data_IF_682589569794
#
_entry.id   IF_682589569794
#
_cell.length_a   1.000
_cell.length_b   1.000
_cell.length_c   1.000
_cell.angle_alpha   90.00
_cell.angle_beta   90.00
_cell.angle_gamma   90.00
#
_symmetry.space_group_name_H-M   'P 1'
#
loop_
_entity.id
_entity.type
_entity.pdbx_description
1 polymer ?
#
# COMPACT_ATOMS: atom_id res chain seq x y z
N UNK A 1 -1.31 6.81 20.53
CA UNK A 1 -0.45 6.39 19.54
C UNK A 1 -0.84 5.60 18.22
N UNK A 2 -0.58 5.62 17.03
CA UNK A 2 -0.74 5.48 16.25
C UNK A 2 -1.56 4.14 16.33
N UNK A 3 -1.33 3.21 17.11
CA UNK A 3 -1.48 1.62 17.23
C UNK A 3 -3.53 1.85 18.06
N UNK A 4 -3.59 2.35 19.21
CA UNK A 4 -4.77 3.14 20.05
C UNK A 4 -5.69 3.45 18.94
N UNK A 5 -5.69 4.68 18.15
CA UNK A 5 -6.02 5.45 16.87
C UNK A 5 -6.54 4.02 15.82
N UNK A 6 -5.34 3.38 15.51
CA UNK A 6 -5.95 2.16 14.96
C UNK A 6 -7.46 0.90 15.61
N UNK A 7 -7.22 0.68 16.62
CA UNK A 7 -7.84 0.10 17.63
C UNK A 7 -9.45 0.38 18.00
N UNK A 8 -9.32 2.04 17.90
CA UNK A 8 -10.61 2.58 17.77
C UNK A 8 -11.12 2.54 16.02
N UNK A 9 -10.85 2.71 15.78
CA UNK A 9 -10.96 2.31 14.35
C UNK A 9 -11.34 1.34 13.73
N UNK A 10 -10.60 -0.20 14.10
CA UNK A 10 -11.52 -1.33 14.00
C UNK A 10 -12.46 -1.53 14.68
N UNK A 11 -12.65 -1.15 16.08
CA UNK A 11 -14.29 -1.30 16.37
C UNK A 11 -15.10 -0.39 15.96
N UNK A 12 -14.74 1.19 15.13
CA UNK A 12 -15.75 1.43 14.32
C UNK A 12 -15.97 0.63 12.81
N UNK A 13 -15.35 -0.20 12.87
CA UNK A 13 -15.48 -0.27 11.24
C UNK A 13 -16.21 -2.13 11.91
N UNK A 14 -16.42 -2.49 12.79
CA UNK A 14 -17.35 -3.75 13.38
C UNK A 14 -15.63 -4.61 12.77
N UNK A 15 -14.59 -4.32 12.79
CA UNK A 15 -13.66 -5.45 12.97
C UNK A 15 -13.39 -6.38 14.67
N UNK A 16 -13.54 -7.24 14.75
CA UNK A 16 -13.54 -8.33 15.82
C UNK A 16 -12.35 -8.95 15.84
N UNK A 17 -11.46 -8.40 16.96
CA UNK A 17 -10.46 -9.81 17.05
C UNK A 17 -10.84 -10.57 18.42
N UNK A 18 -10.79 -11.82 18.59
CA UNK A 18 -10.45 -12.21 19.82
C UNK A 18 -9.42 -12.08 20.96
N UNK A 19 -10.55 -12.24 22.21
CA UNK A 19 -9.60 -11.19 23.46
C UNK A 19 -7.92 -12.08 24.00
N UNK A 20 -7.65 -13.25 23.12
CA UNK A 20 -6.65 -14.20 23.03
C UNK A 20 -5.42 -13.74 22.28
N UNK A 21 -5.77 -12.51 21.76
CA UNK A 21 -4.85 -11.66 20.76
C UNK A 21 -4.53 -10.20 21.44
N UNK A 22 -3.39 -9.89 20.93
CA UNK A 22 -2.98 -8.23 21.43
C UNK A 22 -2.32 -7.79 19.66
N UNK A 23 -2.54 -6.87 19.86
CA UNK A 23 -2.09 -5.45 18.88
C UNK A 23 -0.54 -5.09 19.40
N UNK A 24 0.78 -5.35 18.87
CA UNK A 24 2.08 -4.87 19.90
C UNK A 24 2.63 -4.36 18.58
N UNK A 25 3.13 -3.27 18.84
CA UNK A 25 3.91 -2.38 18.40
C UNK A 25 5.46 -1.91 19.06
N UNK A 26 5.88 -2.60 19.97
CA UNK A 26 6.57 -2.84 20.52
C UNK A 26 8.75 -3.35 20.04
N UNK A 27 8.12 -4.22 19.32
CA UNK A 27 9.56 -4.13 18.35
C UNK A 27 9.45 -3.47 16.92
N UNK A 28 10.65 -3.54 17.14
CA UNK A 28 10.91 -2.38 15.96
C UNK A 28 11.21 -2.99 14.45
N UNK A 29 10.23 -2.63 13.98
CA UNK A 29 9.98 -2.72 12.32
C UNK A 29 8.17 -2.86 11.69
N UNK A 30 7.43 -2.66 13.12
CA UNK A 30 5.68 -2.74 12.43
C UNK A 30 4.68 -2.85 13.64
N UNK A 31 3.70 -3.22 13.38
CA UNK A 31 2.21 -3.70 14.00
C UNK A 31 2.33 -5.12 14.08
N UNK A 32 2.52 -6.40 15.24
CA UNK A 32 2.29 -7.31 15.21
C UNK A 32 0.84 -7.88 15.79
N UNK A 33 0.78 -9.22 15.59
CA UNK A 33 -0.26 -9.91 16.65
C UNK A 33 0.31 -10.83 17.10
N UNK A 34 0.62 -10.44 18.67
CA UNK A 34 0.63 -11.69 19.63
C UNK A 34 -0.72 -12.67 20.73
N UNK A 35 0.24 -13.97 20.53
CA UNK A 35 -1.14 -14.68 21.04
C UNK A 35 -0.71 -14.39 22.65
N UNK A 36 -1.94 -14.54 23.46
CA UNK A 36 -1.63 -14.31 24.71
C UNK A 36 -2.32 -15.68 25.50
N UNK A 37 -2.72 -16.59 25.13
CA UNK A 37 -2.64 -18.08 25.25
C UNK A 37 -2.49 -18.93 23.75
N UNK A 38 -2.81 -20.71 24.24
CA UNK A 38 -2.73 -21.34 23.16
C UNK A 38 -3.68 -21.10 22.04
N UNK A 39 -3.35 -21.10 20.79
CA UNK A 39 -4.29 -21.67 19.81
C UNK A 39 -4.60 -22.75 18.95
N UNK A 40 -5.69 -23.10 19.07
CA UNK A 40 -6.02 -24.68 18.17
C UNK A 40 -6.44 -24.53 16.84
N UNK A 41 -6.06 -25.20 15.68
CA UNK A 41 -6.58 -25.22 14.27
C UNK A 41 -7.86 -25.20 14.78
N UNK A 42 -8.68 -24.23 13.61
CA UNK A 42 -10.00 -23.76 13.73
C UNK A 42 -10.19 -22.84 14.23
N UNK A 43 -9.85 -22.41 15.38
CA UNK A 43 -9.83 -20.61 16.38
C UNK A 43 -10.25 -19.55 15.39
N UNK A 44 -11.36 -18.79 15.33
CA UNK A 44 -11.39 -17.99 15.10
C UNK A 44 -10.84 -16.59 15.27
N UNK A 45 -9.50 -16.12 14.92
CA UNK A 45 -8.76 -15.48 15.27
C UNK A 45 -9.20 -13.93 15.55
N UNK A 46 -9.95 -13.29 14.14
CA UNK A 46 -10.62 -12.13 13.77
C UNK A 46 -11.94 -12.39 12.64
N UNK A 47 -12.76 -11.65 12.98
CA UNK A 47 -13.29 -11.43 11.58
C UNK A 47 -13.63 -9.63 11.35
N UNK A 48 -13.44 -10.05 9.96
CA UNK A 48 -13.51 -8.26 9.40
C UNK A 48 -14.21 -8.20 8.12
N UNK A 49 -15.31 -7.10 8.58
CA UNK A 49 -16.52 -6.85 7.63
C UNK A 49 -15.52 -6.56 6.44
N UNK A 50 -15.91 -6.68 4.70
CA UNK A 50 -16.00 -6.44 3.85
C UNK A 50 -16.02 -5.37 3.80
N UNK A 51 -16.62 -4.28 4.05
CA UNK A 51 -16.74 -2.39 3.93
C UNK A 51 -15.33 -2.09 4.99
N UNK A 52 -14.95 -3.14 5.89
CA UNK A 52 -13.53 -2.42 6.50
C UNK A 52 -12.32 -2.55 5.22
N UNK A 53 -12.60 -3.16 4.40
CA UNK A 53 -11.12 -3.51 3.21
C UNK A 53 -11.27 -2.34 2.35
N UNK A 54 -10.17 -1.97 2.26
CA UNK A 54 -9.16 -1.31 0.88
C UNK A 54 -9.21 -2.20 -0.05
N UNK A 55 -10.49 -1.13 -1.39
CA UNK A 55 -10.35 -2.17 -2.37
C UNK A 55 -11.26 -1.17 -3.42
N UNK A 56 -10.95 -1.71 -4.59
CA UNK A 56 -11.30 -0.64 -5.98
C UNK A 56 -12.74 -0.12 -5.84
N UNK A 57 -13.44 -0.97 -5.11
CA UNK A 57 -14.86 -1.01 -5.39
C UNK A 57 -15.46 -0.19 -3.88
N UNK A 58 -14.20 -0.03 -2.84
CA UNK A 58 -14.94 0.32 -1.68
C UNK A 58 -13.65 1.93 -1.29
N UNK A 59 -13.44 2.32 -2.32
CA UNK A 59 -12.27 3.54 -2.01
C UNK A 59 -13.20 4.23 -2.32
N UNK A 60 -13.06 5.76 -2.12
CA UNK A 60 -13.53 7.03 -2.92
C UNK A 60 -13.71 6.82 -4.32
N UNK A 61 -12.38 6.76 -5.17
CA UNK A 61 -11.43 6.19 -6.16
C UNK A 61 -12.54 5.41 -7.22
N UNK A 62 -13.62 4.65 -6.42
CA UNK A 62 -14.23 3.27 -7.19
C UNK A 62 -15.40 3.84 -8.66
N UNK A 63 -15.25 4.95 -8.76
CA UNK A 63 -16.45 5.31 -9.58
C UNK A 63 -15.09 5.80 -10.56
N UNK A 64 -13.95 6.40 -10.83
CA UNK A 64 -12.84 6.97 -11.55
C UNK A 64 -11.96 5.44 -11.75
N UNK A 65 -11.99 4.67 -11.27
CA UNK A 65 -11.33 3.36 -11.33
C UNK A 65 -11.94 2.41 -12.36
N UNK A 66 -13.38 2.41 -11.90
CA UNK A 66 -14.11 1.93 -12.90
C UNK A 66 -14.04 2.64 -14.38
N UNK A 67 -14.18 3.68 -14.26
CA UNK A 67 -14.57 4.89 -15.60
C UNK A 67 -12.82 4.67 -16.14
N UNK A 68 -12.17 4.64 -15.72
CA UNK A 68 -10.68 4.29 -16.62
C UNK A 68 -10.35 2.52 -16.92
N UNK A 69 -11.29 1.99 -16.62
CA UNK A 69 -11.64 0.13 -16.57
C UNK A 69 -10.25 -0.37 -15.93
N UNK A 70 -9.50 0.41 -14.87
CA UNK A 70 -8.78 -0.42 -14.25
C UNK A 70 -8.89 -1.35 -13.46
N UNK A 71 -7.64 -2.63 -13.72
CA UNK A 71 -7.99 -3.96 -13.40
C UNK A 71 -7.30 -4.37 -12.75
N UNK A 72 -6.93 -6.01 -11.94
CA UNK A 72 -6.17 -6.57 -11.09
C UNK A 72 -5.51 -5.44 -10.10
N UNK A 73 -4.33 -5.20 -9.66
CA UNK A 73 -3.34 -4.48 -8.85
C UNK A 73 -3.40 -3.51 -9.02
N UNK A 74 -3.32 -3.02 -9.99
CA UNK A 74 -3.38 -1.52 -10.47
C UNK A 74 -4.08 -0.90 -10.35
N UNK A 75 -5.68 -0.99 -10.47
CA UNK A 75 -6.88 -0.66 -9.45
C UNK A 75 -6.84 -0.97 -8.04
N UNK A 76 -5.99 -1.71 -7.36
CA UNK A 76 -6.36 -1.48 -5.92
C UNK A 76 -5.13 -0.68 -5.96
N UNK A 77 -4.02 -0.38 -6.05
CA UNK A 77 -2.82 0.68 -6.17
C UNK A 77 -3.38 1.76 -6.26
N UNK A 78 -4.23 2.55 -7.25
CA UNK A 78 -4.73 3.66 -7.31
C UNK A 78 -5.72 3.85 -6.00
N UNK A 79 -6.42 2.71 -5.43
CA UNK A 79 -7.73 2.85 -4.57
C UNK A 79 -6.76 3.58 -2.94
N UNK A 80 -5.41 2.72 -2.68
CA UNK A 80 -4.68 2.35 -2.09
C UNK A 80 -3.90 4.46 -1.96
N UNK A 81 -3.56 4.74 -2.97
CA UNK A 81 -3.11 6.21 -3.50
C UNK A 81 -3.87 7.04 -3.07
N UNK A 82 -5.53 7.22 -3.71
CA UNK A 82 -6.67 7.97 -3.92
C UNK A 82 -6.52 8.13 -2.02
N UNK A 83 -6.61 6.91 -1.25
CA UNK A 83 -7.21 7.32 -0.14
C UNK A 83 -5.90 7.90 0.92
N UNK A 84 -5.15 7.64 0.89
CA UNK A 84 -3.52 8.17 1.45
C UNK A 84 -3.59 9.08 1.19
N UNK A 85 -4.02 9.90 -0.08
CA UNK A 85 -3.94 11.66 -0.63
C UNK A 85 -4.79 12.19 0.22
N UNK A 86 -5.97 12.12 0.93
CA UNK A 86 -7.21 12.27 1.62
C UNK A 86 -6.48 12.02 2.79
N UNK A 87 -5.83 11.54 3.64
CA UNK A 87 -5.37 11.96 4.89
C UNK A 87 -6.10 11.66 6.16
N UNK A 88 -5.93 12.59 6.98
CA UNK A 88 -7.15 12.09 8.11
C UNK A 88 -8.90 11.93 7.33
N UNK A 89 -9.13 12.52 6.41
CA UNK A 89 -10.43 12.70 5.75
C UNK A 89 -11.08 11.62 5.14
N UNK A 90 -9.87 10.51 4.73
CA UNK A 90 -9.87 9.17 4.72
C UNK A 90 -10.41 8.14 5.70
N UNK A 91 -11.52 7.41 5.43
CA UNK A 91 -12.41 6.13 6.38
C UNK A 91 -11.12 5.47 6.37
N UNK A 92 -10.33 5.12 5.58
CA UNK A 92 -8.75 3.96 6.54
C UNK A 92 -7.83 4.70 6.86
N UNK A 93 -7.67 6.17 6.98
CA UNK A 93 -6.88 6.70 7.67
C UNK A 93 -5.86 5.96 9.00
N UNK A 94 -7.01 5.55 10.08
CA UNK A 94 -6.36 4.82 10.60
C UNK A 94 -5.45 3.69 10.56
N UNK A 95 -5.50 2.72 9.45
CA UNK A 95 -5.09 1.71 8.87
C UNK A 95 -3.97 2.38 7.68
N UNK A 96 -4.16 3.03 7.22
CA UNK A 96 -3.26 3.09 6.30
C UNK A 96 -2.00 3.99 6.97
N UNK A 97 -2.45 4.61 7.90
CA UNK A 97 -0.74 5.01 8.82
C UNK A 97 -0.42 3.91 9.93
N UNK A 98 -0.89 2.91 9.51
CA UNK A 98 -0.08 1.84 10.46
C UNK A 98 0.59 1.43 9.66
N UNK A 99 0.66 1.10 7.97
CA UNK A 99 1.37 0.43 6.57
C UNK A 99 2.42 1.77 6.68
N UNK A 100 4.01 1.07 7.19
CA UNK A 100 5.33 1.48 6.96
C UNK A 100 5.41 2.40 5.35
N UNK A 101 5.86 3.75 5.25
CA UNK A 101 6.13 4.11 3.46
C UNK A 101 6.90 3.25 2.81
N UNK A 102 7.79 2.40 3.21
CA UNK A 102 8.81 1.50 2.93
C UNK A 102 8.64 0.18 3.04
N UNK A 103 8.70 -0.71 2.16
CA UNK A 103 9.26 -2.15 2.95
C UNK A 103 10.30 -2.48 2.27
N UNK A 104 11.44 -2.81 2.76
CA UNK A 104 12.82 -3.49 2.24
C UNK A 104 12.83 -4.67 0.81
N UNK A 105 11.92 -4.39 0.21
CA UNK A 105 11.65 -5.07 -0.73
C UNK A 105 12.71 -5.11 -2.06
N UNK A 106 13.64 -5.90 -2.97
CA UNK A 106 14.41 -5.72 -3.77
C UNK A 106 13.96 -4.50 -4.90
N UNK A 107 12.62 -4.82 -5.15
CA UNK A 107 12.31 -3.92 -6.15
C UNK A 107 13.00 -2.34 -5.57
N UNK A 108 13.20 -1.99 -4.45
CA UNK A 108 13.24 -0.79 -3.92
C UNK A 108 14.82 -0.54 -3.85
N UNK A 109 15.83 -1.26 -3.76
CA UNK A 109 17.22 -1.51 -3.53
C UNK A 109 17.28 -0.43 -4.75
N UNK A 110 18.43 -0.03 -4.87
CA UNK A 110 19.24 0.85 -6.04
C UNK A 110 19.94 0.32 -6.53
N UNK A 111 20.07 0.36 -8.64
CA UNK A 111 21.68 0.00 -8.94
C UNK A 111 22.44 -0.70 -8.92
N UNK A 112 23.04 0.28 -8.04
CA UNK A 112 24.15 -0.63 -7.60
C UNK A 112 24.35 -1.48 -6.53
N UNK A 113 23.23 -2.29 -5.95
CA UNK A 113 22.89 -2.69 -4.41
C UNK A 113 22.61 -3.75 -5.48
N UNK A 114 21.80 -3.92 -6.11
CA UNK A 114 21.24 -4.73 -7.24
C UNK A 114 22.43 -5.42 -8.02
N UNK A 115 22.92 -4.38 -8.90
CA UNK A 115 23.70 -5.27 -9.43
C UNK A 115 25.47 -6.18 -8.57
N UNK A 116 25.60 -5.06 -7.43
CA UNK A 116 26.72 -5.71 -6.63
C UNK A 116 26.20 -6.91 -6.31
N UNK A 117 24.97 -6.86 -5.02
CA UNK A 117 24.73 -8.43 -4.43
C UNK A 117 23.75 -9.55 -4.88
N UNK A 118 23.39 -8.62 -6.32
CA UNK A 118 22.27 -9.89 -6.80
C UNK A 118 23.01 -10.45 -7.95
N UNK A 119 24.22 -10.19 -8.64
CA UNK A 119 24.78 -10.47 -9.67
C UNK A 119 25.36 -11.95 -9.69
N UNK A 120 24.49 -12.66 -10.46
CA UNK A 120 24.79 -14.17 -11.22
C UNK A 120 23.54 -15.03 -10.05
N UNK A 121 22.95 -14.33 -9.40
CA UNK A 121 21.07 -14.87 -9.26
C UNK A 121 20.09 -14.59 -10.00
N UNK A 122 19.57 -15.46 -9.99
CA UNK A 122 18.38 -15.51 -10.80
C UNK A 122 17.65 -14.16 -10.25
N UNK A 123 17.39 -13.81 -8.93
CA UNK A 123 16.92 -12.69 -8.64
C UNK A 123 17.26 -11.10 -9.27
N UNK A 124 18.57 -11.41 -10.01
CA UNK A 124 19.00 -9.86 -10.94
C UNK A 124 18.14 -9.56 -12.22
N UNK A 125 17.61 -10.70 -12.57
CA UNK A 125 17.12 -10.75 -13.82
C UNK A 125 15.60 -10.64 -13.41
N UNK A 126 15.18 -11.06 -12.28
CA UNK A 126 13.55 -11.02 -12.33
C UNK A 126 13.56 -9.75 -11.31
N UNK A 127 14.02 -8.86 -10.84
CA UNK A 127 14.37 -7.88 -10.11
C UNK A 127 13.79 -6.68 -11.06
N UNK A 128 15.03 -6.47 -12.42
CA UNK A 128 15.12 -6.08 -13.50
C UNK A 128 13.86 -5.80 -14.51
N UNK A 129 13.70 -7.35 -14.32
CA UNK A 129 11.91 -7.30 -15.61
C UNK A 129 10.50 -6.86 -14.97
N UNK A 130 10.86 -6.98 -13.51
CA UNK A 130 10.22 -6.46 -12.36
C UNK A 130 9.70 -4.93 -12.50
N UNK A 131 10.80 -4.29 -12.67
CA UNK A 131 10.98 -2.67 -12.98
C UNK A 131 10.62 -2.49 -13.79
N UNK A 132 11.26 -3.05 -14.93
CA UNK A 132 10.21 -2.72 -16.42
C UNK A 132 8.82 -2.51 -16.56
N UNK A 133 8.25 -3.80 -16.21
CA UNK A 133 7.01 -3.59 -16.11
C UNK A 133 6.11 -3.04 -14.95
N UNK A 134 6.37 -2.58 -14.22
CA UNK A 134 5.77 -1.81 -13.38
C UNK A 134 5.79 -0.40 -14.40
N UNK A 135 7.06 0.04 -15.00
CA UNK A 135 7.51 1.62 -15.54
C UNK A 135 6.28 1.24 -16.76
N UNK A 136 5.70 -0.34 -17.45
CA UNK A 136 5.21 0.62 -18.27
C UNK A 136 3.71 0.77 -17.51
N UNK A 137 3.26 -0.04 -16.47
CA UNK A 137 1.78 -0.23 -15.70
C UNK A 137 2.35 1.23 -15.45
N UNK A 138 2.74 1.54 -14.83
CA UNK A 138 2.96 3.15 -14.69
C UNK A 138 2.70 4.11 -15.80
N UNK A 139 2.74 4.34 -16.71
CA UNK A 139 2.83 5.00 -18.27
C UNK A 139 1.66 5.03 -18.78
N UNK A 140 1.13 3.87 -18.74
CA UNK A 140 -0.77 3.13 -19.01
C UNK A 140 -1.14 3.98 -17.84
N UNK A 141 -0.98 3.76 -16.63
CA UNK A 141 -1.86 4.44 -15.73
C UNK A 141 -1.96 6.32 -16.30
N UNK A 142 -0.67 6.69 -16.59
CA UNK A 142 -0.57 8.19 -16.86
C UNK A 142 -0.69 8.58 -17.68
N UNK A 143 -0.86 7.60 -19.08
CA UNK A 143 -1.60 8.25 -20.42
C UNK A 143 -2.85 7.93 -20.06
N UNK A 144 -3.26 7.07 -19.32
CA UNK A 144 -5.06 7.38 -18.81
C UNK A 144 -5.51 8.11 -18.41
N UNK A 145 -4.26 9.05 -17.45
CA UNK A 145 -4.91 10.28 -16.69
C UNK A 145 -4.94 11.41 -17.57
N UNK A 146 -4.90 11.79 -18.76
CA UNK A 146 -5.61 12.51 -19.31
C UNK A 146 -6.86 12.63 -19.77
N UNK A 147 -7.77 11.59 -18.85
CA UNK A 147 -9.20 11.27 -18.32
C UNK A 147 -9.04 11.41 -17.12
N UNK A 148 -8.00 11.90 -16.75
CA UNK A 148 -8.48 11.67 -14.64
C UNK A 148 -8.12 13.34 -14.42
N UNK A 149 -7.87 14.36 -15.44
CA UNK A 149 -7.45 15.91 -15.26
C UNK A 149 -9.01 16.36 -14.35
N UNK A 150 -10.15 16.27 -14.13
CA UNK A 150 -10.99 16.37 -12.90
C UNK A 150 -10.35 16.42 -11.66
N UNK A 151 -9.35 14.79 -11.11
CA UNK A 151 -9.43 14.59 -10.53
C UNK A 151 -7.36 14.96 -9.35
N UNK A 152 -7.09 15.37 -10.52
CA UNK A 152 -5.27 15.75 -10.01
C UNK A 152 -5.12 17.27 -9.40
N UNK A 153 -5.70 17.19 -8.02
CA UNK A 153 -5.52 18.38 -7.36
C UNK A 153 -3.84 17.96 -6.70
N UNK A 154 -3.16 19.52 -6.36
CA UNK A 154 -2.22 19.46 -5.87
C UNK A 154 -1.95 18.79 -4.89
N UNK A 155 -2.59 18.22 -4.10
CA UNK A 155 -2.83 17.90 -2.81
C UNK A 155 -2.17 16.25 -3.19
N UNK A 156 -2.75 16.02 -4.15
CA UNK A 156 -2.58 14.27 -4.43
C UNK A 156 -1.10 14.14 -5.10
N UNK A 157 -0.41 15.58 -5.62
CA UNK A 157 1.08 15.22 -5.91
C UNK A 157 2.03 15.24 -5.15
N UNK A 158 1.45 15.88 -4.18
CA UNK A 158 2.55 15.57 -2.61
C UNK A 158 2.52 13.89 -1.81
N UNK A 159 1.09 13.48 -2.23
CA UNK A 159 1.18 12.19 -2.02
C UNK A 159 1.78 10.90 -2.88
N UNK A 160 2.21 11.39 -3.90
CA UNK A 160 2.62 11.01 -4.99
C UNK A 160 4.13 10.56 -4.76
N UNK A 161 4.65 11.62 -3.89
CA UNK A 161 6.38 11.55 -3.61
C UNK A 161 6.78 10.83 -2.46
N UNK A 162 5.46 10.24 -1.99
CA UNK A 162 5.57 9.35 -0.35
C UNK A 162 5.38 7.99 -0.26
N UNK A 163 5.01 7.35 -1.77
CA UNK A 163 4.74 6.10 -2.27
C UNK A 163 5.33 5.30 -3.23
N UNK A 164 6.16 4.56 -2.27
CA UNK A 164 6.84 3.37 -3.07
C UNK A 164 7.44 2.97 -4.66
N UNK A 165 6.31 3.23 -5.28
CA UNK A 165 6.43 3.23 -6.72
C UNK A 165 7.19 4.00 -7.41
N UNK A 166 7.35 5.70 -6.71
CA UNK A 166 7.92 6.68 -6.74
C UNK A 166 9.32 6.91 -6.65
N UNK A 167 9.35 5.92 -5.46
CA UNK A 167 11.12 5.63 -5.12
C UNK A 167 11.79 5.21 -6.25
N UNK A 168 11.20 4.07 -6.77
CA UNK A 168 11.97 3.44 -7.77
C UNK A 168 11.93 4.07 -8.94
N UNK A 169 11.10 5.38 -9.38
CA UNK A 169 10.76 5.93 -10.72
C UNK A 169 11.72 7.55 -10.21
N UNK A 170 11.69 8.32 -9.39
CA UNK A 170 12.13 9.29 -9.18
C UNK A 170 14.11 9.53 -8.56
N UNK A 171 14.31 8.51 -7.82
CA UNK A 171 15.54 7.89 -7.85
C UNK A 171 16.52 8.42 -9.42
N UNK A 172 15.60 7.62 -10.51
CA UNK A 172 15.72 7.68 -11.80
C UNK A 172 15.52 8.88 -12.40
N UNK A 173 15.28 9.55 -12.40
CA UNK A 173 15.25 11.50 -12.60
C UNK A 173 16.36 11.70 -13.47
N UNK A 174 16.68 12.35 -15.17
CA UNK A 174 17.62 12.49 -15.75
C UNK A 174 18.42 13.77 -14.57
N UNK A 175 19.67 13.75 -14.60
CA UNK A 175 20.49 14.93 -14.15
C UNK A 175 19.74 16.14 -15.39
N UNK A 176 19.12 16.84 -14.27
CA UNK A 176 19.05 18.32 -15.19
C UNK A 176 20.18 19.51 -14.52
#
# INVERSE_FOLDING_TARGET
SRLRAFESWMRKHGVVCSDVLRLDASEAGGVNVRALAALREGDVVATIPRRACVTPRTSGAAAAIKDAQLGGTLALAVAVMYERAWGAESPWYDYLRLIPDCEPVLLVWSEDEVARLLAGTELDKTVKQDREFLREDWKNVWSHSFLLENWVSSQMILAWRNILLLKVFFRQGPSV
#
